data_IF_219457158338
#
_entry.id   IF_219457158338
#
_cell.length_a   1.000
_cell.length_b   1.000
_cell.length_c   1.000
_cell.angle_alpha   90.00
_cell.angle_beta   90.00
_cell.angle_gamma   90.00
#
_symmetry.space_group_name_H-M   'P 1'
#
loop_
_entity.id
_entity.type
_entity.pdbx_description
1 polymer ?
#
# COMPACT_ATOMS: atom_id res chain seq x y z
N UNK A 1 -10.39 -33.90 -13.01
CA UNK A 1 -10.71 -32.79 -13.08
C UNK A 1 -9.41 -31.93 -12.04
N UNK A 2 -8.32 -31.39 -12.29
CA UNK A 2 -7.31 -30.63 -11.69
C UNK A 2 -7.15 -30.76 -10.27
N UNK A 3 -6.33 -31.32 -9.35
CA UNK A 3 -6.41 -31.62 -8.08
C UNK A 3 -5.44 -30.11 -7.96
N UNK A 4 -5.57 -28.61 -8.57
CA UNK A 4 -4.76 -27.89 -8.17
C UNK A 4 -5.05 -26.82 -7.57
N UNK A 5 -6.56 -26.25 -7.18
CA UNK A 5 -6.57 -25.19 -6.76
C UNK A 5 -6.32 -24.82 -4.69
N UNK A 6 -5.60 -25.26 -4.06
CA UNK A 6 -5.80 -25.15 -2.88
C UNK A 6 -4.35 -24.78 -1.91
N UNK A 7 -3.35 -24.41 -2.68
CA UNK A 7 -2.15 -23.43 -2.12
C UNK A 7 -2.14 -22.00 -2.49
N UNK A 8 -2.68 -21.63 -2.76
CA UNK A 8 -3.17 -19.99 -3.05
C UNK A 8 -3.25 -19.13 -2.04
N UNK A 9 -3.81 -19.34 -0.55
CA UNK A 9 -4.40 -18.67 0.26
C UNK A 9 -3.14 -18.26 1.18
N UNK A 10 -2.17 -18.45 1.27
CA UNK A 10 -0.61 -18.19 2.28
C UNK A 10 -0.49 -16.51 2.42
N UNK A 11 -0.09 -16.39 1.07
CA UNK A 11 0.62 -14.85 1.18
C UNK A 11 -0.54 -13.55 0.79
N UNK A 12 -1.68 -14.39 0.25
CA UNK A 12 -2.61 -13.03 -0.35
C UNK A 12 -2.84 -11.42 0.30
N UNK A 13 -2.83 -11.65 1.35
CA UNK A 13 -2.63 -9.98 2.37
C UNK A 13 -1.45 -9.57 1.95
N UNK A 14 0.17 -10.34 2.17
CA UNK A 14 1.35 -9.86 1.77
C UNK A 14 1.50 -9.27 0.24
N UNK A 15 0.63 -9.78 -0.29
CA UNK A 15 0.66 -10.03 -2.09
C UNK A 15 0.04 -8.74 -2.28
N UNK A 16 -1.30 -8.19 -1.70
CA UNK A 16 -2.19 -6.78 -1.90
C UNK A 16 -1.80 -6.19 -1.27
N UNK A 17 -1.03 -6.35 -0.29
CA UNK A 17 -0.20 -5.25 0.40
C UNK A 17 0.63 -4.49 -0.14
N UNK A 18 1.50 -5.47 -0.91
CA UNK A 18 2.22 -5.03 -1.49
C UNK A 18 2.70 -4.26 -2.62
N UNK A 19 1.05 -4.60 -3.52
CA UNK A 19 0.69 -4.05 -4.82
C UNK A 19 0.35 -3.00 -4.39
N UNK A 20 -0.59 -2.61 -3.45
CA UNK A 20 -1.21 -0.96 -2.65
C UNK A 20 0.04 -0.43 -2.55
N UNK A 21 1.25 -0.95 -1.85
CA UNK A 21 2.03 0.02 -1.36
C UNK A 21 2.93 0.79 -2.30
N UNK A 22 3.22 -0.37 -3.48
CA UNK A 22 3.96 -0.10 -4.78
C UNK A 22 3.12 1.18 -5.70
N UNK A 23 1.90 0.91 -6.15
CA UNK A 23 1.16 1.66 -6.67
C UNK A 23 0.95 3.39 -5.83
N UNK A 24 1.14 3.16 -4.31
CA UNK A 24 0.86 4.49 -3.43
C UNK A 24 2.32 4.75 -3.64
N UNK A 25 3.43 3.98 -3.55
CA UNK A 25 4.41 4.64 -3.76
C UNK A 25 5.12 5.23 -5.16
N UNK A 26 4.26 5.08 -5.93
CA UNK A 26 5.07 5.48 -7.10
C UNK A 26 3.75 6.72 -7.49
N UNK A 27 3.26 6.89 -6.97
CA UNK A 27 2.25 8.21 -6.90
C UNK A 27 3.03 9.16 -5.89
N UNK A 28 3.31 8.76 -4.71
CA UNK A 28 4.23 9.84 -3.70
C UNK A 28 6.06 10.22 -5.20
N UNK A 29 6.26 9.56 -5.38
CA UNK A 29 7.57 9.80 -5.72
C UNK A 29 7.33 10.65 -7.11
N UNK A 30 6.30 10.13 -8.27
CA UNK A 30 5.60 11.00 -9.19
C UNK A 30 5.74 12.51 -8.78
N UNK A 31 4.95 12.93 -8.10
CA UNK A 31 4.64 14.01 -6.79
C UNK A 31 5.95 14.53 -6.42
N UNK A 32 6.69 13.91 -6.04
CA UNK A 32 7.71 14.66 -5.75
C UNK A 32 8.84 15.49 -6.37
N UNK A 33 8.78 14.22 -7.77
CA UNK A 33 9.71 14.62 -8.67
C UNK A 33 8.93 16.03 -9.55
N UNK A 34 7.81 16.21 -9.57
CA UNK A 34 7.19 16.86 -10.28
C UNK A 34 7.01 18.26 -10.04
N UNK A 35 6.56 18.47 -8.48
CA UNK A 35 6.32 19.60 -7.71
C UNK A 35 7.25 19.99 -6.55
N UNK A 36 8.84 18.87 -5.92
CA UNK A 36 9.23 18.98 -5.40
C UNK A 36 8.77 18.67 -4.34
N UNK A 37 9.63 19.27 -3.21
CA UNK A 37 9.29 18.46 -1.61
C UNK A 37 8.22 19.77 -0.87
N UNK A 38 7.55 20.74 -1.84
CA UNK A 38 6.73 21.47 -1.56
C UNK A 38 5.51 20.42 -1.52
N UNK A 39 5.14 20.30 -2.23
CA UNK A 39 4.02 18.96 -2.64
C UNK A 39 3.74 18.64 -1.02
N UNK A 40 4.58 18.21 -0.35
CA UNK A 40 4.36 18.41 1.27
C UNK A 40 3.31 18.99 2.26
N UNK A 41 4.24 20.56 1.91
CA UNK A 41 3.43 21.47 2.55
C UNK A 41 1.70 21.61 2.40
N UNK A 42 2.07 21.28 0.74
CA UNK A 42 0.19 21.26 -0.01
C UNK A 42 -0.43 20.20 0.87
N UNK A 43 -0.04 19.47 0.84
CA UNK A 43 -0.50 18.15 0.99
C UNK A 43 -0.82 18.33 2.93
N UNK A 44 0.19 19.03 3.68
CA UNK A 44 -0.08 18.95 5.14
C UNK A 44 -1.46 20.25 5.22
N UNK A 45 -1.30 21.26 4.85
CA UNK A 45 -2.07 22.53 4.95
C UNK A 45 -3.33 22.66 4.44
N UNK A 46 -3.26 21.70 2.74
CA UNK A 46 -4.53 21.78 2.04
C UNK A 46 -5.87 21.26 2.87
N UNK A 47 -6.81 21.61 2.91
CA UNK A 47 -7.79 21.05 3.71
C UNK A 47 -9.02 20.31 2.38
N UNK A 48 -8.53 20.00 1.12
CA UNK A 48 -9.14 19.27 0.70
C UNK A 48 -8.89 18.06 0.12
N UNK A 49 -9.58 17.07 -0.25
CA UNK A 49 -8.97 15.71 -0.78
C UNK A 49 -8.68 15.46 -2.19
N UNK A 50 -7.50 15.67 -1.82
CA UNK A 50 -6.46 15.63 -3.29
C UNK A 50 -6.24 14.02 -3.86
N UNK A 51 -5.29 14.04 -4.80
CA UNK A 51 -4.86 12.64 -5.03
C UNK A 51 -3.86 12.18 -4.42
N UNK A 52 -2.75 12.56 -3.68
CA UNK A 52 -1.54 12.52 -2.40
C UNK A 52 -2.37 12.19 -1.15
N UNK A 53 -3.50 12.70 -0.74
CA UNK A 53 -4.35 11.89 -0.02
C UNK A 53 -4.83 10.72 0.39
N UNK A 54 -5.47 10.58 -0.75
CA UNK A 54 -5.80 8.65 -1.54
C UNK A 54 -4.41 8.28 -1.36
N UNK A 55 -3.36 8.55 -2.15
CA UNK A 55 -2.15 7.74 -2.31
C UNK A 55 -1.63 8.06 -0.81
N UNK A 56 -1.26 8.57 0.37
CA UNK A 56 -1.15 8.37 1.42
C UNK A 56 -2.08 7.17 2.43
N UNK A 57 -2.67 7.74 1.67
CA UNK A 57 -4.19 6.45 3.02
C UNK A 57 -4.15 5.21 2.09
N UNK A 58 -3.63 5.16 0.75
CA UNK A 58 -3.11 3.34 0.31
C UNK A 58 -2.15 3.26 0.71
N UNK A 59 -0.87 4.09 0.65
CA UNK A 59 0.07 3.31 1.36
C UNK A 59 0.54 2.92 2.86
N UNK A 60 -0.44 3.55 4.06
CA UNK A 60 -0.58 3.13 5.11
C UNK A 60 -1.24 1.80 5.24
N UNK A 61 -2.62 1.90 4.54
CA UNK A 61 -3.49 0.54 3.99
C UNK A 61 -2.81 -0.72 3.65
N UNK A 62 -1.87 -0.82 2.75
CA UNK A 62 -0.59 -1.40 2.32
C UNK A 62 -0.16 -1.76 3.16
N UNK A 63 0.73 -0.79 3.73
CA UNK A 63 1.69 -1.23 5.41
C UNK A 63 0.81 -2.40 6.04
N UNK A 64 -0.38 -1.62 6.41
CA UNK A 64 -1.05 -2.33 7.60
C UNK A 64 -1.57 -3.53 7.04
N UNK A 65 -2.05 -4.11 5.94
CA UNK A 65 -2.37 -5.40 4.93
C UNK A 65 -0.77 -6.18 5.46
N UNK A 66 0.37 -5.40 5.26
CA UNK A 66 1.53 -6.32 4.97
C UNK A 66 1.59 -6.78 6.19
N UNK A 67 1.62 -5.95 7.25
CA UNK A 67 1.73 -6.20 8.46
C UNK A 67 1.24 -7.28 9.39
N UNK A 68 -0.03 -7.54 8.81
CA UNK A 68 -1.55 -7.75 9.42
C UNK A 68 -1.05 -9.86 8.20
N UNK A 69 -0.57 -9.92 7.15
CA UNK A 69 0.04 -10.93 6.72
C UNK A 69 1.36 -11.63 7.17
N UNK A 70 1.73 -10.93 7.81
CA UNK A 70 3.32 -11.46 8.30
C UNK A 70 3.34 -12.23 10.00
N UNK A 71 2.19 -11.29 10.99
CA UNK A 71 1.52 -11.61 11.51
C UNK A 71 0.83 -12.89 11.89
N UNK A 72 0.41 -12.97 10.67
CA UNK A 72 -0.84 -14.28 10.49
C UNK A 72 0.26 -15.90 9.75
N UNK A 73 1.39 -15.29 9.27
CA UNK A 73 2.24 -16.27 9.66
C UNK A 73 3.30 -16.63 10.39
N UNK A 74 3.05 -15.84 11.32
CA UNK A 74 3.83 -16.47 12.91
C UNK A 74 2.99 -17.28 13.82
N UNK A 75 1.80 -16.87 13.76
CA UNK A 75 0.61 -18.01 14.39
C UNK A 75 0.79 -19.47 14.23
N UNK A 76 1.21 -19.55 12.66
CA UNK A 76 0.91 -20.77 12.18
C UNK A 76 2.01 -21.61 12.42
N UNK A 77 3.37 -21.16 13.11
CA UNK A 77 4.44 -21.88 13.33
C UNK A 77 4.08 -22.09 14.56
#
# INVERSE_FOLDING_TARGET
>A
MSHEYYRRGRNWFTAIGTLFSVVAGIGLIRQLLIWGPEFVQDFLFNGEITNEKVSMAMLGFGIFMIALGFRKHEQKR
#
